data_IF_241507836743
#
_entry.id   IF_241507836743
#
_cell.length_a   1.000
_cell.length_b   1.000
_cell.length_c   1.000
_cell.angle_alpha   90.00
_cell.angle_beta   90.00
_cell.angle_gamma   90.00
#
_symmetry.space_group_name_H-M   'P 1'
#
loop_
_entity.id
_entity.type
_entity.pdbx_description
1 polymer ?
#
# COMPACT_ATOMS: atom_id res chain seq x y z
N UNK A 1 -3.25 5.77 -1.74
CA UNK A 1 -4.79 5.40 -1.69
C UNK A 1 -5.09 5.85 -0.20
N UNK A 2 -6.54 5.81 0.15
CA UNK A 2 -6.79 6.14 1.68
C UNK A 2 -8.12 4.79 1.31
N UNK A 3 -8.25 4.12 2.56
CA UNK A 3 -9.12 2.86 2.67
C UNK A 3 -9.38 3.10 4.03
N UNK A 4 -11.04 2.61 4.35
CA UNK A 4 -11.04 2.89 5.85
C UNK A 4 -12.13 1.49 5.89
N UNK A 5 -12.00 1.12 6.96
CA UNK A 5 -12.77 -0.26 7.65
C UNK A 5 -13.33 0.08 8.91
N UNK A 6 -14.14 -0.47 8.97
CA UNK A 6 -15.09 -0.44 10.45
C UNK A 6 -15.05 -2.16 11.08
N UNK A 7 -15.08 -2.24 12.21
CA UNK A 7 -14.97 -3.39 13.30
C UNK A 7 -15.95 -3.14 14.43
N UNK A 8 -17.09 -4.14 14.54
CA UNK A 8 -17.40 -3.97 15.56
C UNK A 8 -17.04 -4.97 17.44
N UNK A 9 -17.25 -5.12 18.37
CA UNK A 9 -16.53 -5.68 18.98
C UNK A 9 -17.46 -6.90 19.17
N UNK A 10 -17.21 -8.05 20.36
CA UNK A 10 -18.21 -8.75 20.33
C UNK A 10 -19.06 -7.84 21.61
N UNK A 11 -20.17 -8.32 22.14
CA UNK A 11 -20.80 -8.12 22.79
C UNK A 11 -20.38 -7.98 24.15
N UNK A 12 -20.39 -6.64 25.26
CA UNK A 12 -20.12 -6.70 26.85
C UNK A 12 -20.95 -7.48 27.55
N UNK A 13 -20.88 -7.09 28.82
CA UNK A 13 -21.75 -7.62 29.31
C UNK A 13 -23.46 -7.19 29.54
N UNK A 14 -24.58 -7.95 29.60
CA UNK A 14 -26.00 -7.39 29.24
C UNK A 14 -25.97 -6.70 30.60
N UNK A 15 -26.66 -5.60 30.25
CA UNK A 15 -27.52 -4.95 31.73
C UNK A 15 -28.44 -5.98 32.82
N UNK A 16 -29.15 -6.67 32.01
CA UNK A 16 -29.93 -7.66 32.51
C UNK A 16 -29.39 -9.38 32.56
N UNK A 17 -29.33 -9.85 33.37
CA UNK A 17 -29.63 -11.52 33.43
C UNK A 17 -30.81 -12.23 32.59
N UNK A 18 -31.81 -11.59 32.96
CA UNK A 18 -32.91 -12.51 32.39
C UNK A 18 -33.68 -11.19 31.88
N UNK A 19 -34.78 -11.70 30.87
CA UNK A 19 -35.46 -10.24 30.00
C UNK A 19 -34.72 -9.23 29.30
N UNK A 20 -35.25 -8.01 28.93
CA UNK A 20 -34.42 -7.10 27.73
C UNK A 20 -33.64 -6.43 28.46
N UNK A 21 -32.62 -6.32 27.92
CA UNK A 21 -31.10 -5.94 28.13
C UNK A 21 -30.27 -5.21 27.15
N UNK A 22 -29.17 -4.39 27.42
CA UNK A 22 -28.93 -3.58 26.99
C UNK A 22 -26.94 -4.32 27.18
N UNK A 23 -26.28 -4.37 26.01
CA UNK A 23 -24.98 -5.04 25.92
C UNK A 23 -24.39 -3.85 25.38
N UNK A 24 -23.36 -3.01 26.03
CA UNK A 24 -22.41 -2.08 25.12
C UNK A 24 -21.23 -3.02 24.07
N UNK A 25 -21.03 -2.35 22.90
CA UNK A 25 -20.01 -2.51 21.93
C UNK A 25 -19.51 -1.84 21.84
N UNK A 26 -17.94 -1.71 21.44
CA UNK A 26 -17.07 -0.75 20.61
C UNK A 26 -16.93 -0.78 19.26
N UNK A 27 -16.98 0.13 18.61
CA UNK A 27 -17.20 0.17 16.91
C UNK A 27 -15.57 0.89 17.10
N UNK A 28 -15.02 0.34 16.17
CA UNK A 28 -13.49 0.39 15.72
C UNK A 28 -13.37 1.19 14.17
N UNK A 29 -12.94 2.28 14.02
CA UNK A 29 -12.83 2.89 12.45
C UNK A 29 -11.03 2.60 12.53
N UNK A 30 -10.80 2.27 11.55
CA UNK A 30 -9.25 2.22 10.63
C UNK A 30 -9.44 2.94 9.51
N UNK A 31 -8.46 3.90 9.69
CA UNK A 31 -8.46 4.44 8.31
C UNK A 31 -6.45 4.71 8.07
N UNK A 32 -6.55 4.28 6.85
CA UNK A 32 -5.34 4.10 6.21
C UNK A 32 -4.77 5.10 5.03
N UNK A 33 -3.78 5.88 4.74
CA UNK A 33 -3.75 6.91 3.61
C UNK A 33 -2.16 6.77 3.24
N UNK A 34 -2.37 6.19 2.31
CA UNK A 34 -0.38 6.11 1.65
C UNK A 34 -0.31 6.78 0.78
N UNK A 35 1.05 7.31 0.80
CA UNK A 35 1.24 8.24 -0.13
C UNK A 35 2.97 8.03 -0.79
N UNK A 36 3.33 8.06 -1.93
CA UNK A 36 4.80 7.41 -2.52
C UNK A 36 6.12 7.91 -1.41
N UNK A 37 6.62 6.73 -1.75
CA UNK A 37 7.95 6.70 -0.38
C UNK A 37 8.80 8.02 -0.15
N UNK A 38 8.79 9.20 -1.40
CA UNK A 38 9.41 9.78 -1.23
C UNK A 38 8.20 11.30 -0.75
N UNK A 39 7.27 11.20 -0.27
CA UNK A 39 6.22 12.01 0.41
C UNK A 39 6.29 11.75 2.06
N UNK A 40 6.16 13.10 2.74
CA UNK A 40 5.56 13.02 3.88
C UNK A 40 4.20 13.18 4.06
N UNK A 41 3.12 12.87 4.84
CA UNK A 41 1.57 13.52 5.25
C UNK A 41 1.68 14.44 5.82
N UNK A 42 1.42 15.53 5.88
CA UNK A 42 0.99 16.68 6.77
C UNK A 42 -0.38 16.62 7.38
N UNK A 43 -0.73 16.91 8.39
CA UNK A 43 -2.06 16.79 8.66
C UNK A 43 -2.44 17.97 9.79
N UNK A 44 -3.55 18.49 9.18
CA UNK A 44 -4.57 19.64 10.01
C UNK A 44 -5.06 18.72 10.31
N UNK A 45 -5.71 18.69 11.91
CA UNK A 45 -6.85 18.58 12.32
C UNK A 45 -7.93 20.01 12.27
N UNK A 46 -9.05 19.94 11.97
CA UNK A 46 -9.60 20.74 12.08
C UNK A 46 -10.97 21.05 12.67
N UNK A 47 -11.49 20.14 13.06
CA UNK A 47 -12.30 19.58 14.53
C UNK A 47 -12.00 18.37 15.59
N UNK A 48 -12.27 18.63 16.80
CA UNK A 48 -12.14 17.26 17.40
C UNK A 48 -13.71 17.70 18.58
N UNK A 49 -14.50 16.48 18.60
CA UNK A 49 -14.93 16.40 19.88
C UNK A 49 -14.62 15.33 20.80
N UNK A 50 -13.38 14.81 20.98
CA UNK A 50 -13.11 14.01 21.59
C UNK A 50 -12.43 14.44 22.81
N UNK A 51 -13.24 13.73 24.17
CA UNK A 51 -13.18 14.27 25.61
C UNK A 51 -11.54 13.40 26.05
N UNK A 52 -10.18 13.79 25.41
CA UNK A 52 -9.29 13.17 26.11
C UNK A 52 -8.60 13.95 27.46
N UNK A 53 -9.57 12.96 28.29
CA UNK A 53 -9.36 14.21 30.10
C UNK A 53 -8.44 13.10 30.52
N UNK A 54 -7.92 11.73 30.51
CA UNK A 54 -7.20 11.13 31.04
C UNK A 54 -5.91 10.52 29.92
N UNK A 55 -5.37 11.80 29.16
CA UNK A 55 -3.97 11.93 28.82
C UNK A 55 -3.89 12.85 27.93
N UNK A 56 -2.75 13.81 29.06
CA UNK A 56 -2.31 14.76 28.50
C UNK A 56 -2.69 15.95 27.69
N UNK A 57 -3.61 16.35 27.99
CA UNK A 57 -3.62 18.02 27.55
C UNK A 57 -3.21 18.83 26.36
N UNK A 58 -4.22 18.36 25.56
CA UNK A 58 -4.40 19.59 24.49
C UNK A 58 -6.18 19.20 23.96
N UNK A 59 -7.00 20.02 23.29
CA UNK A 59 -7.77 20.30 22.69
C UNK A 59 -6.94 20.15 21.01
N UNK A 60 -6.80 19.02 20.79
CA UNK A 60 -6.54 18.26 19.19
C UNK A 60 -7.14 19.38 18.08
N UNK A 61 -7.81 19.61 18.45
CA UNK A 61 -8.76 20.93 17.38
C UNK A 61 -7.45 22.07 16.66
N UNK A 62 -7.12 22.46 15.50
CA UNK A 62 -5.92 23.49 15.30
C UNK A 62 -4.50 22.76 15.52
N UNK A 63 -4.40 21.77 15.75
CA UNK A 63 -3.30 20.70 15.90
C UNK A 63 -2.72 20.40 14.24
N UNK A 64 -1.46 20.47 14.17
CA UNK A 64 -0.96 20.33 13.20
C UNK A 64 0.27 19.07 13.27
N UNK A 65 0.01 17.74 12.65
CA UNK A 65 1.19 16.82 12.24
C UNK A 65 1.69 16.45 11.41
N UNK A 66 3.31 15.93 11.23
CA UNK A 66 3.39 15.65 10.25
C UNK A 66 4.28 13.87 10.20
N UNK A 67 4.07 13.03 10.05
CA UNK A 67 3.87 11.74 9.45
C UNK A 67 5.46 11.25 9.31
N UNK A 68 5.67 10.26 10.45
CA UNK A 68 6.91 9.60 10.35
C UNK A 68 7.52 8.85 9.11
N UNK A 69 6.48 8.57 8.32
CA UNK A 69 6.15 7.24 7.09
C UNK A 69 5.76 8.00 5.88
N UNK A 70 5.37 7.07 4.82
CA UNK A 70 4.88 8.08 3.84
C UNK A 70 3.09 6.69 4.07
N UNK A 71 3.03 6.34 5.21
CA UNK A 71 1.63 5.67 5.76
C UNK A 71 1.27 6.25 6.59
N UNK A 72 -0.13 6.96 7.02
CA UNK A 72 -0.69 7.44 8.47
C UNK A 72 -1.79 6.58 8.63
N UNK A 73 -2.03 5.56 9.29
CA UNK A 73 -2.76 4.96 9.96
C UNK A 73 -3.45 5.50 11.31
N UNK A 74 -5.14 6.00 10.78
CA UNK A 74 -5.71 6.84 11.82
C UNK A 74 -6.84 5.52 12.65
N UNK A 75 -6.17 5.19 13.89
CA UNK A 75 -7.70 4.61 14.32
C UNK A 75 -8.10 5.07 15.45
N UNK A 76 -9.73 4.84 15.65
CA UNK A 76 -10.69 5.59 16.54
C UNK A 76 -11.93 4.46 16.89
N UNK A 77 -11.72 4.19 18.22
CA UNK A 77 -13.02 3.69 18.99
C UNK A 77 -14.22 4.47 19.52
N UNK A 78 -15.05 4.37 18.64
CA UNK A 78 -16.32 5.01 19.16
C UNK A 78 -17.14 4.52 20.23
N UNK A 79 -17.30 5.12 21.19
CA UNK A 79 -18.33 4.87 22.32
C UNK A 79 -18.95 5.49 22.57
N UNK A 80 -19.75 6.94 22.52
CA UNK A 80 -20.62 7.07 22.42
C UNK A 80 -20.92 7.72 20.61
N UNK A 81 -22.44 8.21 20.45
CA UNK A 81 -22.58 8.89 18.47
C UNK A 81 -22.23 10.31 19.26
N UNK A 82 -21.88 10.69 18.17
CA UNK A 82 -21.57 12.64 18.64
C UNK A 82 -19.89 12.95 18.69
N UNK A 83 -18.83 12.12 18.90
CA UNK A 83 -17.38 12.09 19.47
C UNK A 83 -17.01 11.76 17.88
N UNK A 84 -16.01 12.33 17.71
CA UNK A 84 -15.41 12.59 16.33
C UNK A 84 -14.22 13.58 16.19
N UNK A 85 -13.69 13.24 14.72
CA UNK A 85 -12.35 13.94 14.03
C UNK A 85 -12.33 14.24 12.77
N UNK A 86 -12.08 15.62 12.39
CA UNK A 86 -12.40 15.68 10.85
C UNK A 86 -10.77 16.51 11.12
N UNK A 87 -10.25 15.87 9.87
CA UNK A 87 -8.73 16.48 9.58
C UNK A 87 -8.61 16.82 8.30
N UNK A 88 -7.80 17.60 7.46
CA UNK A 88 -6.97 17.13 6.23
C UNK A 88 -5.33 16.26 6.14
N UNK A 89 -5.20 16.75 5.10
CA UNK A 89 -4.13 16.06 4.91
C UNK A 89 -3.12 16.29 3.35
N UNK A 90 -2.28 16.43 3.12
CA UNK A 90 -1.59 16.95 2.34
C UNK A 90 -0.27 16.36 1.82
N UNK A 91 0.35 16.21 1.19
CA UNK A 91 1.45 15.09 0.44
C UNK A 91 2.37 16.34 0.16
N UNK A 92 3.67 16.71 1.03
CA UNK A 92 5.19 16.98 0.75
C UNK A 92 6.03 16.09 0.21
N UNK A 93 6.78 16.38 -0.80
CA UNK A 93 8.00 16.00 -1.00
C UNK A 93 9.20 15.39 -0.09
N UNK A 94 9.13 14.80 0.61
CA UNK A 94 10.67 14.08 1.18
C UNK A 94 12.13 14.52 0.34
N UNK A 95 13.11 15.32 0.70
CA UNK A 95 14.12 15.65 0.44
C UNK A 95 15.07 14.51 0.39
N UNK A 96 15.00 13.19 0.97
CA UNK A 96 15.78 12.02 1.01
C UNK A 96 15.87 11.24 -0.06
N UNK A 97 16.83 11.08 -0.81
CA UNK A 97 17.11 9.98 -2.17
C UNK A 97 16.98 8.77 -1.70
N UNK A 98 15.48 8.70 -2.11
CA UNK A 98 14.90 6.98 -2.31
C UNK A 98 14.42 7.03 -4.15
N UNK A 99 15.28 6.06 -4.50
CA UNK A 99 14.65 5.45 -6.09
C UNK A 99 13.40 4.01 -5.52
N UNK A 100 12.97 4.08 -4.82
CA UNK A 100 11.63 2.79 -4.18
C UNK A 100 10.45 3.68 -5.20
N UNK A 101 9.80 3.43 -5.54
CA UNK A 101 8.30 3.58 -6.41
C UNK A 101 7.03 3.50 -5.61
N UNK A 102 6.41 3.66 -5.19
CA UNK A 102 4.62 3.31 -4.63
C UNK A 102 3.72 3.13 -5.24
N UNK A 103 2.92 2.64 -5.71
CA UNK A 103 1.61 2.77 -6.98
C UNK A 103 0.49 2.23 -6.43
N UNK A 104 -0.47 3.08 -6.56
CA UNK A 104 -1.71 3.00 -5.22
C UNK A 104 -3.08 2.31 -6.17
N UNK A 105 -2.81 3.54 -7.88
CA UNK A 105 -4.10 3.37 -8.66
C UNK A 105 -4.66 2.41 -9.03
N UNK A 106 -5.89 2.69 -9.40
CA UNK A 106 -6.55 0.95 -9.89
C UNK A 106 -5.48 0.48 -11.25
N UNK A 107 -4.90 1.23 -11.71
CA UNK A 107 -4.06 0.83 -12.94
C UNK A 107 -3.12 2.07 -13.29
N UNK A 108 -1.90 1.61 -13.80
CA UNK A 108 -0.78 2.62 -14.55
C UNK A 108 0.06 1.72 -15.41
N UNK A 109 1.05 2.89 -15.79
CA UNK A 109 2.32 2.05 -16.42
C UNK A 109 3.32 2.38 -15.32
N UNK A 110 4.38 1.56 -15.34
CA UNK A 110 5.81 1.79 -14.68
C UNK A 110 6.90 1.71 -15.77
N UNK A 111 8.20 2.07 -15.57
CA UNK A 111 9.39 1.51 -15.91
C UNK A 111 10.53 1.28 -14.50
N UNK A 112 11.41 0.82 -15.16
CA UNK A 112 12.51 0.67 -14.38
C UNK A 112 13.28 1.77 -13.46
N UNK A 113 13.04 1.71 -12.21
CA UNK A 113 13.79 2.65 -11.36
C UNK A 113 15.22 2.52 -11.88
N UNK A 114 15.87 3.92 -11.48
CA UNK A 114 17.43 4.05 -11.77
C UNK A 114 17.97 4.28 -10.13
N UNK A 115 19.33 3.62 -10.49
CA UNK A 115 20.11 4.18 -9.34
C UNK A 115 21.85 4.37 -9.46
N UNK A 116 22.19 5.48 -8.78
CA UNK A 116 23.86 5.67 -9.05
C UNK A 116 24.20 4.72 -7.82
N UNK A 117 23.76 4.47 -6.90
CA UNK A 117 24.19 3.60 -6.17
C UNK A 117 24.68 2.29 -6.56
N UNK A 118 25.48 1.75 -6.29
CA UNK A 118 26.08 -0.01 -6.82
C UNK A 118 25.88 -0.82 -5.38
N UNK A 119 25.31 -0.63 -4.07
CA UNK A 119 24.77 -1.30 -3.06
C UNK A 119 23.39 -1.55 -2.43
N UNK A 120 22.19 -0.70 -3.41
CA UNK A 120 20.94 -0.09 -3.28
C UNK A 120 20.41 -1.09 -4.31
N UNK A 121 19.31 -1.82 -4.50
CA UNK A 121 18.18 -1.99 -5.28
C UNK A 121 17.23 -1.38 -5.06
N UNK A 122 16.35 -0.76 -6.44
CA UNK A 122 15.30 -0.01 -6.47
C UNK A 122 14.34 -0.70 -6.79
N UNK A 123 12.98 -0.58 -6.04
CA UNK A 123 11.92 -1.24 -6.00
C UNK A 123 10.73 -0.88 -7.04
N UNK A 124 9.69 -1.42 -7.12
CA UNK A 124 8.40 -0.81 -7.55
C UNK A 124 7.33 -1.15 -6.21
N UNK A 125 6.30 -1.09 -5.56
CA UNK A 125 5.59 -1.54 -4.66
C UNK A 125 4.45 -1.52 -5.29
N UNK A 126 3.58 -2.01 -5.18
CA UNK A 126 2.01 -2.24 -6.07
C UNK A 126 1.13 -2.36 -4.78
N UNK A 127 0.29 -1.39 -4.01
CA UNK A 127 -0.71 -1.72 -3.05
C UNK A 127 -1.83 -1.28 -3.66
N UNK A 128 -2.85 -2.61 -3.65
CA UNK A 128 -4.10 -2.17 -3.68
C UNK A 128 -4.63 -2.47 -2.60
N UNK A 129 -6.10 -2.45 -2.82
CA UNK A 129 -7.03 -2.60 -2.02
C UNK A 129 -6.95 -3.37 -1.24
N UNK A 130 -7.95 -4.14 0.12
CA UNK A 130 -7.96 -5.58 0.72
C UNK A 130 -8.92 -5.81 -0.46
N UNK A 131 -8.85 -7.68 -0.59
CA UNK A 131 -8.97 -8.22 -0.97
C UNK A 131 -8.74 -8.12 -2.63
N UNK A 132 -8.40 -7.28 -3.55
CA UNK A 132 -8.06 -7.16 -4.68
C UNK A 132 -6.90 -7.35 -5.20
N UNK A 133 -6.79 -8.70 -6.54
CA UNK A 133 -5.68 -8.99 -7.06
C UNK A 133 -4.69 -8.04 -8.17
N UNK A 134 -3.68 -8.31 -8.18
CA UNK A 134 -2.66 -7.54 -9.28
C UNK A 134 -2.40 -8.18 -10.38
N UNK A 135 -2.95 -7.20 -11.45
CA UNK A 135 -2.18 -7.84 -12.87
C UNK A 135 -1.04 -7.10 -13.17
N UNK A 136 -0.15 -7.90 -13.77
CA UNK A 136 1.26 -6.59 -13.81
C UNK A 136 1.25 -7.82 -15.70
N UNK A 137 1.64 -6.94 -16.39
CA UNK A 137 1.62 -7.21 -18.25
C UNK A 137 2.86 -6.56 -18.68
N UNK A 138 4.08 -7.33 -18.72
CA UNK A 138 5.25 -6.58 -19.59
C UNK A 138 4.81 -6.12 -20.73
N UNK A 139 5.62 -4.62 -21.09
CA UNK A 139 5.05 -4.33 -22.43
C UNK A 139 6.36 -4.21 -23.45
N UNK A 140 7.60 -3.77 -22.59
CA UNK A 140 8.62 -3.43 -23.50
C UNK A 140 9.82 -4.14 -22.15
N UNK A 141 10.87 -4.96 -23.02
CA UNK A 141 11.85 -5.06 -22.51
C UNK A 141 12.93 -4.84 -23.23
N UNK A 142 13.75 -3.90 -23.37
CA UNK A 142 14.65 -3.49 -24.51
C UNK A 142 16.58 -3.75 -23.70
N UNK A 143 16.61 -4.65 -23.15
CA UNK A 143 18.52 -4.77 -22.57
C UNK A 143 18.44 -6.19 -23.60
N UNK A 144 19.49 -5.69 -24.56
CA UNK A 144 20.15 -6.73 -25.02
C UNK A 144 21.65 -6.81 -24.04
N UNK A 145 21.54 -8.24 -23.51
CA UNK A 145 22.17 -8.30 -22.56
C UNK A 145 24.27 -8.58 -22.99
N UNK A 146 24.43 -7.35 -22.85
CA UNK A 146 25.73 -7.16 -23.41
C UNK A 146 26.28 -7.72 -22.14
N UNK A 147 27.48 -9.14 -21.97
CA UNK A 147 27.29 -10.38 -20.90
C UNK A 147 28.97 -9.59 -20.43
N UNK A 148 29.11 -8.47 -20.06
CA UNK A 148 30.40 -7.61 -19.34
C UNK A 148 30.20 -7.05 -17.91
N UNK A 149 28.97 -7.35 -17.48
CA UNK A 149 28.73 -7.54 -16.11
C UNK A 149 28.85 -8.73 -15.32
N UNK A 150 29.41 -8.54 -14.25
CA UNK A 150 29.66 -9.71 -13.45
C UNK A 150 27.66 -9.95 -12.76
N UNK A 151 27.48 -9.27 -12.40
CA UNK A 151 26.16 -9.69 -11.93
C UNK A 151 25.29 -9.71 -13.28
N UNK A 152 24.12 -10.82 -12.76
CA UNK A 152 23.24 -11.53 -13.64
C UNK A 152 21.73 -10.25 -13.78
N UNK A 153 21.51 -9.57 -14.91
CA UNK A 153 20.34 -8.80 -14.73
C UNK A 153 18.80 -9.72 -14.96
N UNK A 154 18.51 -9.59 -14.32
CA UNK A 154 17.04 -9.74 -13.89
C UNK A 154 16.22 -8.90 -13.80
N UNK A 155 14.35 -9.17 -13.50
CA UNK A 155 13.55 -9.04 -12.92
C UNK A 155 13.02 -10.04 -11.37
N UNK A 156 12.89 -9.65 -10.65
CA UNK A 156 12.04 -10.34 -9.22
C UNK A 156 10.97 -9.56 -8.68
N UNK A 157 9.58 -10.12 -8.89
CA UNK A 157 8.35 -9.88 -8.27
C UNK A 157 7.71 -10.97 -7.30
N UNK A 158 7.80 -10.19 -6.43
CA UNK A 158 7.44 -10.95 -5.10
C UNK A 158 5.79 -10.46 -5.14
N UNK A 159 4.88 -11.32 -4.72
CA UNK A 159 3.81 -11.90 -3.99
C UNK A 159 4.08 -11.34 -2.32
N UNK A 160 3.61 -10.45 -1.79
CA UNK A 160 3.77 -10.58 -0.24
C UNK A 160 2.87 -11.31 0.48
N UNK A 161 1.66 -11.42 -0.16
CA UNK A 161 0.82 -11.77 0.81
C UNK A 161 1.31 -13.72 1.11
N UNK A 162 1.65 -14.09 0.34
CA UNK A 162 1.95 -15.39 -0.23
C UNK A 162 3.52 -16.09 0.00
N UNK A 163 4.27 -14.90 -0.27
CA UNK A 163 6.13 -14.64 -0.20
C UNK A 163 6.12 -15.24 -1.03
N UNK A 164 5.76 -15.27 -2.71
CA UNK A 164 6.05 -16.41 -3.60
C UNK A 164 7.08 -15.32 -4.94
N UNK A 165 7.65 -15.83 -4.88
CA UNK A 165 8.73 -15.33 -6.20
C UNK A 165 8.95 -16.07 -7.41
N UNK A 166 8.74 -14.97 -8.38
CA UNK A 166 8.93 -15.68 -9.47
C UNK A 166 10.14 -14.38 -10.37
N UNK A 167 11.25 -14.59 -10.64
CA UNK A 167 12.39 -14.56 -11.15
C UNK A 167 12.44 -14.71 -12.90
N UNK A 168 12.66 -12.85 -13.54
CA UNK A 168 12.38 -13.06 -14.75
C UNK A 168 13.69 -12.73 -15.42
N UNK A 169 14.06 -13.63 -16.75
CA UNK A 169 15.17 -12.84 -17.26
C UNK A 169 15.10 -13.64 -18.56
N UNK A 170 16.06 -12.59 -19.60
CA UNK A 170 15.78 -12.23 -20.62
C UNK A 170 14.49 -11.44 -21.05
N UNK A 171 14.35 -11.35 -22.79
CA UNK A 171 13.51 -10.32 -22.94
C UNK A 171 12.16 -10.82 -23.11
N UNK A 172 11.82 -11.82 -22.71
CA UNK A 172 10.77 -12.38 -22.75
C UNK A 172 9.43 -11.96 -22.51
N UNK A 173 8.59 -11.39 -22.69
CA UNK A 173 7.71 -10.52 -22.24
C UNK A 173 6.60 -11.56 -21.55
N UNK A 174 6.12 -10.96 -20.15
CA UNK A 174 5.34 -12.13 -19.30
C UNK A 174 4.03 -11.47 -19.00
N UNK A 175 2.87 -12.14 -18.41
CA UNK A 175 1.72 -11.67 -17.72
C UNK A 175 2.21 -12.50 -16.30
N UNK A 176 1.97 -11.58 -14.93
CA UNK A 176 1.82 -11.79 -14.07
C UNK A 176 0.90 -11.92 -12.93
N UNK A 177 0.32 -12.80 -12.53
CA UNK A 177 -1.21 -12.41 -11.76
C UNK A 177 -0.73 -12.64 -9.70
N UNK A 178 -0.89 -11.97 -8.98
CA UNK A 178 -0.62 -11.79 -7.59
C UNK A 178 -1.98 -13.10 -6.93
N UNK A 179 -1.81 -14.06 -5.56
CA UNK A 179 -2.61 -14.11 -5.05
C UNK A 179 -3.70 -12.87 -4.13
N UNK A 180 -2.36 -12.05 -3.71
CA UNK A 180 -2.73 -10.89 -2.77
C UNK A 180 -2.82 -9.72 -3.12
N UNK A 181 -2.56 -8.80 -2.25
CA UNK A 181 -3.29 -7.05 -2.59
C UNK A 181 -1.89 -6.33 -2.50
N UNK A 182 -0.80 -7.21 -2.17
CA UNK A 182 0.41 -6.32 -2.33
C UNK A 182 1.20 -7.40 -3.58
N UNK A 183 2.16 -6.27 -3.94
CA UNK A 183 3.41 -6.62 -4.83
C UNK A 183 4.70 -5.92 -4.86
N UNK A 184 5.97 -6.66 -4.67
CA UNK A 184 7.47 -6.11 -4.73
C UNK A 184 7.65 -6.53 -5.82
N UNK A 185 8.37 -5.35 -6.57
CA UNK A 185 9.00 -5.53 -7.90
C UNK A 185 10.70 -5.03 -7.88
N UNK A 186 11.65 -6.00 -7.86
CA UNK A 186 12.85 -5.78 -7.76
C UNK A 186 13.59 -5.94 -8.82
N UNK A 187 14.75 -4.99 -9.14
CA UNK A 187 15.47 -4.74 -10.60
C UNK A 187 17.00 -5.19 -10.27
N UNK A 188 17.52 -5.79 -11.03
CA UNK A 188 18.65 -6.01 -10.73
C UNK A 188 19.84 -6.08 -12.16
N UNK A 189 21.30 -6.09 -12.02
CA UNK A 189 22.15 -5.70 -13.22
C UNK A 189 21.78 -4.45 -14.24
N UNK A 190 21.62 -4.30 -14.96
CA UNK A 190 21.81 -3.07 -16.04
C UNK A 190 20.18 -2.74 -15.51
N UNK A 191 19.00 -2.79 -15.73
CA UNK A 191 17.75 -2.16 -15.63
C UNK A 191 18.19 -1.01 -13.72
N UNK A 192 19.26 -1.29 -13.28
CA UNK A 192 19.17 -0.35 -12.41
C UNK A 192 20.23 1.34 -13.46
N UNK A 193 20.62 0.82 -14.12
CA UNK A 193 21.53 2.18 -14.22
C UNK A 193 20.90 2.39 -15.73
N UNK A 194 20.20 1.58 -16.70
CA UNK A 194 19.72 2.00 -18.00
C UNK A 194 18.15 2.61 -17.73
N UNK A 195 17.87 3.75 -17.91
CA UNK A 195 16.13 3.90 -17.89
C UNK A 195 15.24 3.80 -19.37
N UNK A 196 14.42 3.21 -18.99
CA UNK A 196 12.98 2.87 -20.10
C UNK A 196 13.35 1.62 -20.64
N UNK A 197 14.41 0.54 -20.02
CA UNK A 197 15.10 -0.72 -20.28
C UNK A 197 13.59 -1.77 -20.06
N UNK A 198 13.36 -1.50 -19.09
CA UNK A 198 12.02 -1.93 -18.75
C UNK A 198 10.76 -1.47 -18.78
N UNK A 199 9.68 -1.32 -19.27
CA UNK A 199 7.73 -0.86 -18.88
C UNK A 199 6.88 -2.20 -18.82
N UNK A 200 6.11 -2.01 -18.14
CA UNK A 200 4.87 -2.67 -17.92
C UNK A 200 3.74 -1.84 -17.28
N UNK A 201 2.70 -2.13 -17.69
CA UNK A 201 1.54 -1.94 -17.63
C UNK A 201 1.13 -2.95 -16.16
N UNK A 202 0.13 -2.38 -15.23
CA UNK A 202 -0.25 -3.13 -13.58
C UNK A 202 -1.61 -2.72 -13.86
N UNK A 203 -3.00 -3.48 -13.36
CA UNK A 203 -3.97 -3.09 -12.96
C UNK A 203 -4.56 -3.96 -11.91
N UNK A 204 -5.60 -3.66 -11.24
CA UNK A 204 -6.44 -3.92 -10.42
C UNK A 204 -7.16 -5.47 -10.45
N UNK A 205 -7.34 -6.81 -10.39
CA UNK A 205 -8.19 -7.63 -11.00
C UNK A 205 -9.51 -6.85 -10.39
N UNK A 206 -10.69 -7.46 -10.94
CA UNK A 206 -11.63 -7.03 -10.77
C UNK A 206 -12.58 -8.50 -10.17
N UNK A 207 -13.53 -8.34 -8.99
CA UNK A 207 -13.61 -9.87 -8.62
C UNK A 207 -13.64 -11.34 -9.34
N UNK A 208 -14.69 -11.10 -10.59
CA UNK A 208 -14.67 -11.96 -11.78
C UNK A 208 -13.84 -12.38 -12.55
N UNK A 209 -12.93 -11.30 -12.78
CA UNK A 209 -11.76 -12.14 -13.68
C UNK A 209 -10.56 -12.77 -12.54
N UNK A 210 -10.42 -12.42 -11.35
CA UNK A 210 -9.88 -13.72 -10.11
C UNK A 210 -10.43 -15.06 -10.13
N UNK A 211 -12.02 -15.13 -10.90
CA UNK A 211 -12.71 -16.45 -10.47
C UNK A 211 -12.44 -16.73 -11.53
N UNK A 212 -11.94 -16.52 -12.97
CA UNK A 212 -11.95 -16.92 -14.65
C UNK A 212 -10.37 -17.49 -14.30
N UNK A 213 -9.86 -17.02 -13.67
CA UNK A 213 -8.15 -17.61 -13.50
C UNK A 213 -8.30 -18.54 -12.95
N UNK A 214 -9.26 -18.55 -11.88
CA UNK A 214 -9.42 -20.09 -11.39
C UNK A 214 -10.35 -21.24 -11.63
N UNK A 215 -11.14 -20.87 -12.60
CA UNK A 215 -11.86 -21.92 -13.70
C UNK A 215 -11.09 -22.30 -14.65
N UNK A 216 -9.60 -21.40 -15.51
CA UNK A 216 -8.97 -21.86 -16.46
C UNK A 216 -7.71 -22.93 -16.13
N UNK A 217 -8.02 -23.32 -14.54
CA UNK A 217 -7.06 -24.37 -14.29
C UNK A 217 -7.43 -25.94 -13.81
N UNK A 218 -8.37 -26.16 -14.59
CA UNK A 218 -9.22 -27.58 -14.44
C UNK A 218 -9.19 -28.37 -15.90
#
# INVERSE_FOLDING_TARGET
MCVHRWRVSEPGDCSAVCGPGEAKRVVRCTVSIGRPLDEVIHIRVLSSSLDCTKSMLQSISGSELTSRTNVLLVRQNLLPAGNGIVFTYTSQKNTKRNCDIQLFSASGIFENPITSSTNHTCRVLINAPPSVKIRIQAQHIGLVFNTTNSQSTYIMIRDMDVLKTNVFKGQQLFLWHSSGNMAEIEFHGDYLHSKGSFRAAYSFLEPWESELLHASAC
#
